data_IF_827401366244
#
_entry.id   IF_827401366244
#
_cell.length_a   1.000
_cell.length_b   1.000
_cell.length_c   1.000
_cell.angle_alpha   90.00
_cell.angle_beta   90.00
_cell.angle_gamma   90.00
#
_symmetry.space_group_name_H-M   'P 1'
#
loop_
_entity.id
_entity.type
_entity.pdbx_description
1 polymer ?
#
# COMPACT_ATOMS: atom_id res chain seq x y z
N UNK A 1 17.67 -0.65 5.46
CA UNK A 1 18.36 -1.90 4.52
C UNK A 1 19.33 -2.58 4.53
N UNK A 2 20.66 -2.51 5.32
CA UNK A 2 21.64 -3.43 5.70
C UNK A 2 21.21 -4.44 6.32
N UNK A 3 20.29 -4.31 7.44
CA UNK A 3 19.59 -5.14 8.57
C UNK A 3 18.64 -6.36 7.64
N UNK A 4 17.76 -5.64 6.73
CA UNK A 4 16.60 -6.54 6.11
C UNK A 4 18.18 -7.16 5.02
N UNK A 5 18.90 -7.21 4.45
CA UNK A 5 19.66 -7.98 3.71
C UNK A 5 20.35 -8.78 4.34
N UNK A 6 20.54 -8.79 5.46
CA UNK A 6 21.21 -9.63 6.76
C UNK A 6 20.18 -10.50 6.65
N UNK A 7 19.08 -10.29 7.25
CA UNK A 7 18.48 -11.27 7.07
C UNK A 7 17.60 -12.04 6.16
N UNK A 8 17.65 -11.82 4.59
CA UNK A 8 17.55 -12.21 3.60
C UNK A 8 18.93 -13.17 3.47
N UNK A 9 19.94 -13.09 3.79
CA UNK A 9 21.49 -13.95 3.62
C UNK A 9 21.06 -14.34 1.90
N UNK A 10 21.15 -15.34 1.73
CA UNK A 10 21.15 -15.93 0.06
C UNK A 10 20.11 -16.59 -0.23
N UNK A 11 19.05 -16.79 0.97
CA UNK A 11 18.06 -17.23 0.64
C UNK A 11 17.36 -16.82 -0.20
N UNK A 12 17.19 -15.62 0.25
CA UNK A 12 16.11 -14.45 -0.71
C UNK A 12 16.82 -13.87 -1.62
N UNK A 13 16.95 -14.51 -3.05
CA UNK A 13 17.37 -13.09 -3.84
C UNK A 13 16.93 -11.75 -4.28
N UNK A 14 16.01 -11.72 -3.60
CA UNK A 14 14.80 -9.98 -4.21
C UNK A 14 13.98 -10.26 -2.99
N UNK A 15 13.44 -8.98 -2.64
CA UNK A 15 12.24 -8.63 -2.07
C UNK A 15 11.82 -7.33 -2.56
N UNK A 16 10.80 -7.47 -2.11
CA UNK A 16 9.94 -5.54 -1.87
C UNK A 16 9.81 -5.00 -1.17
N UNK A 17 10.40 -4.00 -1.22
CA UNK A 17 10.74 -2.89 0.61
C UNK A 17 9.54 -1.64 0.19
N UNK A 18 8.52 -2.40 0.90
CA UNK A 18 6.98 -1.40 1.29
C UNK A 18 7.83 -1.21 2.68
N UNK A 19 6.89 0.17 2.60
CA UNK A 19 7.26 1.15 4.28
C UNK A 19 5.63 0.54 4.59
N UNK A 20 5.52 0.67 5.56
CA UNK A 20 4.28 1.04 6.66
C UNK A 20 3.74 2.05 6.04
N UNK A 21 2.58 1.84 5.74
CA UNK A 21 1.93 3.29 5.49
C UNK A 21 1.71 3.89 6.40
N UNK A 22 1.89 5.56 7.14
CA UNK A 22 1.23 5.48 8.25
C UNK A 22 -0.04 6.64 8.22
N UNK A 23 -0.76 6.04 7.47
CA UNK A 23 -2.61 6.60 7.32
C UNK A 23 -3.02 5.65 8.03
N UNK A 24 -2.94 4.80 9.11
CA UNK A 24 -3.82 4.48 10.17
C UNK A 24 -4.04 5.58 11.69
N UNK A 25 -5.27 6.19 11.28
CA UNK A 25 -5.62 6.41 12.49
C UNK A 25 -6.62 5.34 13.10
N UNK A 26 -6.82 4.78 14.44
CA UNK A 26 -7.52 4.10 14.86
C UNK A 26 -8.30 5.43 16.12
N UNK A 27 -9.59 5.51 16.15
CA UNK A 27 -9.77 6.04 17.26
C UNK A 27 -11.21 5.07 17.48
N UNK A 28 -12.19 4.98 18.63
CA UNK A 28 -13.64 4.57 19.20
C UNK A 28 -14.52 5.08 18.41
N UNK A 29 -14.40 6.22 17.78
CA UNK A 29 -15.31 7.27 16.74
C UNK A 29 -15.38 6.21 15.08
N UNK A 30 -14.27 6.01 14.66
CA UNK A 30 -13.86 4.98 13.37
C UNK A 30 -14.81 3.97 12.82
N UNK A 31 -14.69 3.14 13.75
CA UNK A 31 -15.54 1.94 14.21
C UNK A 31 -15.01 1.11 14.68
N UNK A 32 -15.70 -0.45 15.22
CA UNK A 32 -15.16 -1.26 15.78
C UNK A 32 -14.89 -1.08 17.54
N UNK A 33 -15.34 -1.99 17.84
CA UNK A 33 -15.26 -2.18 19.53
C UNK A 33 -13.07 -2.17 19.83
N UNK A 34 -12.90 -2.51 19.74
CA UNK A 34 -11.10 -2.12 19.70
C UNK A 34 -10.36 -2.25 18.77
N UNK A 35 -8.96 -1.62 18.80
CA UNK A 35 -8.41 -1.21 18.23
C UNK A 35 -7.58 -2.24 17.50
N UNK A 36 -6.67 -1.86 16.67
CA UNK A 36 -5.75 -2.90 15.62
C UNK A 36 -4.77 -2.95 16.47
N UNK A 37 -4.16 -3.87 17.06
CA UNK A 37 -3.53 -4.51 17.91
C UNK A 37 -1.86 -5.16 17.70
N UNK A 38 -1.55 -5.40 15.98
CA UNK A 38 -0.78 -5.99 15.83
C UNK A 38 0.18 -4.79 15.01
N UNK A 39 0.08 -3.30 15.15
CA UNK A 39 0.95 -2.73 14.79
C UNK A 39 0.91 -1.28 14.88
N UNK A 40 -0.02 -1.18 15.77
CA UNK A 40 -0.18 0.79 16.09
C UNK A 40 -0.53 0.44 17.80
N UNK A 41 0.62 0.45 18.52
CA UNK A 41 0.59 0.78 19.75
C UNK A 41 0.55 2.46 20.35
N UNK A 42 0.03 2.95 19.23
CA UNK A 42 -0.51 4.10 19.47
C UNK A 42 -1.82 4.55 18.58
N UNK A 43 -2.57 5.55 19.26
CA UNK A 43 -3.65 6.29 18.75
C UNK A 43 -3.24 7.86 18.48
N UNK A 44 -1.91 7.76 18.25
CA UNK A 44 -1.25 8.99 17.44
C UNK A 44 -2.22 9.54 15.86
N UNK A 45 -2.15 10.99 15.83
CA UNK A 45 -2.33 11.08 14.62
C UNK A 45 -1.69 10.69 13.56
N UNK A 46 -1.77 9.74 12.05
CA UNK A 46 -0.81 9.36 11.43
C UNK A 46 -1.44 10.30 9.71
N UNK A 47 -0.06 10.40 9.52
CA UNK A 47 -0.26 11.39 7.89
C UNK A 47 -0.46 10.39 6.75
N UNK A 48 -1.31 10.64 6.25
CA UNK A 48 -1.27 10.41 4.73
C UNK A 48 0.04 11.47 3.95
N UNK A 49 0.68 10.65 2.81
CA UNK A 49 1.59 11.39 2.12
C UNK A 49 3.18 11.33 3.30
N UNK A 50 2.95 10.18 3.61
CA UNK A 50 3.93 10.71 4.70
C UNK A 50 5.56 10.63 4.43
N UNK A 51 6.42 10.79 5.24
CA UNK A 51 7.96 10.42 5.16
C UNK A 51 8.25 9.12 5.03
N UNK A 52 7.37 7.99 4.55
CA UNK A 52 7.66 6.99 4.67
C UNK A 52 8.59 6.35 2.97
N UNK A 53 7.57 7.13 2.03
CA UNK A 53 8.74 6.92 0.67
C UNK A 53 9.78 7.62 0.72
N UNK A 54 10.21 8.97 1.57
CA UNK A 54 11.32 9.42 1.78
C UNK A 54 12.67 8.70 2.21
N UNK A 55 12.02 8.07 3.57
CA UNK A 55 12.81 7.14 4.47
C UNK A 55 13.21 5.99 3.28
N UNK A 56 12.60 5.28 2.78
CA UNK A 56 12.62 4.44 2.09
C UNK A 56 13.76 4.78 0.83
N UNK A 57 13.20 5.81 0.13
CA UNK A 57 13.89 6.56 -0.89
C UNK A 57 15.38 6.47 -0.50
N UNK A 58 15.79 7.14 0.52
CA UNK A 58 17.08 7.52 1.04
C UNK A 58 17.75 6.24 1.79
N UNK A 59 17.11 5.25 2.37
CA UNK A 59 18.00 4.31 2.68
C UNK A 59 18.11 3.57 1.53
N UNK A 60 17.43 3.29 0.55
CA UNK A 60 17.96 2.63 -0.66
C UNK A 60 19.30 3.23 -1.45
N UNK A 61 19.11 4.63 -1.40
CA UNK A 61 20.32 5.10 -1.78
C UNK A 61 21.07 4.95 -1.21
N UNK A 62 21.38 4.63 0.23
CA UNK A 62 22.74 4.56 0.78
C UNK A 62 23.40 3.45 0.65
N UNK A 63 22.90 2.55 -0.18
CA UNK A 63 22.94 0.86 -0.23
C UNK A 63 24.03 0.63 -1.80
N UNK A 64 24.54 -0.33 -1.65
CA UNK A 64 25.63 -0.11 -2.87
C UNK A 64 24.86 -0.87 -4.26
N UNK A 65 25.10 -0.91 -5.29
CA UNK A 65 24.60 -1.04 -6.47
C UNK A 65 24.38 -2.44 -6.18
N UNK A 66 25.25 -3.48 -5.81
CA UNK A 66 25.17 -4.67 -5.49
C UNK A 66 23.58 -5.18 -4.45
N UNK A 67 23.93 -4.13 -3.59
CA UNK A 67 22.97 -4.19 -2.78
C UNK A 67 21.13 -4.08 -3.25
N UNK A 68 21.64 -2.34 -3.70
CA UNK A 68 20.27 -1.93 -4.31
C UNK A 68 18.94 -3.31 -5.34
N UNK A 69 20.14 -3.55 -6.13
CA UNK A 69 19.80 -5.07 -7.29
C UNK A 69 19.01 -5.74 -6.42
N UNK A 70 18.83 -5.82 -5.41
CA UNK A 70 18.35 -7.07 -4.06
C UNK A 70 16.82 -6.78 -3.96
N UNK A 71 16.64 -5.44 -4.24
CA UNK A 71 15.81 -4.78 -3.34
C UNK A 71 14.75 -4.04 -4.65
N UNK A 72 13.11 -4.20 -4.53
CA UNK A 72 12.39 -3.28 -5.28
C UNK A 72 11.82 -2.35 -4.34
N UNK A 73 11.82 -1.13 -4.13
CA UNK A 73 11.17 -0.19 -3.13
C UNK A 73 10.08 0.13 -3.68
N UNK A 74 9.13 -0.07 -2.94
CA UNK A 74 7.67 0.64 -3.61
C UNK A 74 7.14 2.05 -2.93
N UNK A 75 5.74 2.53 -3.61
CA UNK A 75 5.80 3.55 -2.96
C UNK A 75 4.36 3.46 -1.81
N UNK A 76 4.39 4.07 -0.80
CA UNK A 76 3.24 3.67 -0.28
C UNK A 76 2.49 5.01 0.90
N UNK A 77 3.12 5.99 0.74
CA UNK A 77 2.57 7.11 1.60
C UNK A 77 1.34 7.79 1.21
N UNK A 78 0.69 7.21 0.18
CA UNK A 78 -0.47 7.67 0.04
C UNK A 78 -2.21 7.10 0.04
N UNK A 79 -2.82 8.29 0.16
CA UNK A 79 -4.47 7.13 0.56
C UNK A 79 -4.95 6.80 -0.96
N UNK A 80 -5.22 5.56 -1.26
CA UNK A 80 -5.76 5.32 -2.44
C UNK A 80 -7.55 5.74 -2.59
N UNK A 81 -7.98 6.57 -1.72
CA UNK A 81 -9.67 6.70 -1.70
C UNK A 81 -9.45 8.28 -1.94
N UNK A 82 -7.97 8.59 -2.22
CA UNK A 82 -8.03 10.08 -1.98
C UNK A 82 -7.52 10.47 -4.02
N UNK A 83 -8.42 11.27 -4.50
CA UNK A 83 -7.94 11.51 -5.86
C UNK A 83 -7.09 12.14 -6.46
N UNK A 84 -6.06 12.85 -5.34
CA UNK A 84 -5.00 13.54 -5.53
C UNK A 84 -3.58 12.22 -5.17
N UNK A 85 -3.64 11.07 -5.27
CA UNK A 85 -2.82 9.94 -4.86
C UNK A 85 -1.66 9.93 -6.14
N UNK A 86 -2.35 9.76 -7.14
CA UNK A 86 -1.73 9.53 -8.26
C UNK A 86 -0.86 11.11 -8.66
N UNK A 87 -1.12 12.27 -8.22
CA UNK A 87 -0.70 13.38 -8.14
C UNK A 87 1.13 13.24 -6.99
N UNK A 88 0.41 12.70 -5.76
CA UNK A 88 1.72 12.56 -4.72
C UNK A 88 2.70 11.21 -5.44
N UNK A 89 2.24 10.22 -6.15
CA UNK A 89 3.26 8.77 -6.89
C UNK A 89 4.03 10.09 -8.25
N UNK A 90 3.73 10.81 -8.57
CA UNK A 90 4.88 11.58 -9.52
C UNK A 90 5.41 12.40 -8.53
N UNK A 91 4.94 13.12 -7.59
CA UNK A 91 5.63 13.82 -6.64
C UNK A 91 7.11 13.19 -6.16
N UNK A 92 6.68 11.59 -5.82
CA UNK A 92 7.72 10.63 -5.58
C UNK A 92 8.74 10.50 -6.53
N UNK A 93 8.47 10.28 -7.36
CA UNK A 93 9.42 9.93 -8.94
C UNK A 93 9.72 10.67 -9.09
N UNK A 94 9.81 12.14 -9.16
CA UNK A 94 10.16 12.99 -9.66
C UNK A 94 11.40 13.28 -8.50
N UNK A 95 11.03 13.50 -7.39
CA UNK A 95 11.45 13.96 -6.58
C UNK A 95 13.43 12.65 -6.09
N UNK A 96 12.35 11.29 -6.26
CA UNK A 96 13.79 10.38 -6.05
C UNK A 96 13.50 9.41 -7.34
N UNK A 97 14.49 9.88 -8.59
CA UNK A 97 14.42 9.55 -9.86
C UNK A 97 14.95 7.65 -9.43
N UNK A 98 14.66 6.98 -10.47
CA UNK A 98 15.37 5.72 -10.42
C UNK A 98 15.03 4.70 -9.20
N UNK A 99 14.36 5.26 -8.20
CA UNK A 99 14.93 4.52 -7.19
C UNK A 99 13.43 3.37 -6.88
N UNK A 100 12.23 3.88 -7.20
CA UNK A 100 10.88 3.07 -6.97
C UNK A 100 10.09 2.46 -8.31
N UNK A 101 10.17 1.09 -7.86
CA UNK A 101 9.69 0.25 -8.76
C UNK A 101 7.99 -0.11 -9.17
N UNK A 102 7.74 0.14 -7.86
CA UNK A 102 6.35 -0.22 -7.94
C UNK A 102 5.41 0.54 -6.65
N UNK A 103 4.27 0.71 -6.51
CA UNK A 103 2.97 1.04 -5.44
C UNK A 103 2.67 -0.35 -4.48
N UNK A 104 2.82 -0.12 -3.36
CA UNK A 104 2.04 -0.74 -2.24
C UNK A 104 2.93 -1.45 -1.32
N UNK A 105 2.57 -2.44 -0.51
CA UNK A 105 1.04 -2.63 -0.42
C UNK A 105 0.27 -1.69 0.36
N UNK A 106 -0.29 -1.25 -0.41
CA UNK A 106 -2.17 -0.80 0.31
C UNK A 106 -3.18 -1.93 0.03
N UNK A 107 -4.32 -1.90 1.26
CA UNK A 107 -5.25 -2.23 1.51
C UNK A 107 -6.67 -1.01 0.62
N UNK A 108 -7.57 -2.69 0.03
CA UNK A 108 -8.44 -1.53 -0.72
C UNK A 108 -9.75 -2.33 0.73
N UNK A 109 -10.23 -3.64 0.51
CA UNK A 109 -11.03 -5.00 1.07
C UNK A 109 -9.98 -5.69 2.21
N UNK A 110 -9.84 -4.74 3.48
CA UNK A 110 -9.11 -5.71 4.23
C UNK A 110 -9.79 -5.32 5.79
N UNK A 111 -10.84 -6.04 6.16
CA UNK A 111 -12.31 -6.44 6.07
C UNK A 111 -12.04 -5.97 8.22
N UNK A 112 -10.95 -6.72 8.47
CA UNK A 112 -10.01 -6.43 10.20
C UNK A 112 -9.67 -5.54 10.18
N UNK A 113 -8.71 -4.37 9.25
CA UNK A 113 -8.48 -2.82 9.36
C UNK A 113 -9.23 -2.17 8.51
N UNK A 114 -9.92 -2.08 7.43
CA UNK A 114 -10.54 -0.81 6.86
C UNK A 114 -11.21 -0.16 7.77
N UNK A 115 -12.28 -0.65 8.59
CA UNK A 115 -12.79 -0.29 9.70
C UNK A 115 -12.53 0.86 10.51
N UNK A 116 -11.02 0.57 10.46
CA UNK A 116 -10.23 1.29 11.43
C UNK A 116 -9.50 2.58 10.91
N UNK A 117 -9.13 2.71 9.53
CA UNK A 117 -8.90 3.61 8.59
C UNK A 117 -9.83 4.80 8.45
N UNK A 118 -8.90 6.18 9.64
CA UNK A 118 -9.60 7.41 9.36
C UNK A 118 -10.15 7.79 7.77
N UNK A 119 -11.34 8.25 7.96
CA UNK A 119 -11.79 8.22 6.35
C UNK A 119 -12.53 7.51 5.87
N UNK A 120 -13.16 7.31 4.82
CA UNK A 120 -13.73 6.87 4.00
C UNK A 120 -12.90 5.57 3.59
N UNK A 121 -13.28 4.33 3.82
CA UNK A 121 -12.38 3.12 3.15
C UNK A 121 -12.38 3.27 1.81
N UNK A 122 -11.09 2.81 1.12
CA UNK A 122 -11.18 2.53 0.13
C UNK A 122 -11.74 1.50 -1.03
N UNK A 123 -12.28 1.74 -2.10
CA UNK A 123 -13.17 0.59 -2.86
C UNK A 123 -12.61 0.03 -3.80
N UNK A 124 -12.44 -1.08 -4.51
CA UNK A 124 -12.21 -1.53 -5.92
C UNK A 124 -13.07 -0.35 -6.98
N UNK A 125 -14.39 0.11 -6.91
CA UNK A 125 -15.12 0.93 -7.72
C UNK A 125 -14.71 2.37 -7.03
N UNK A 126 -13.44 2.93 -6.88
CA UNK A 126 -12.96 4.39 -6.06
C UNK A 126 -12.59 4.91 -7.53
N UNK A 127 -13.22 5.72 -8.13
CA UNK A 127 -12.54 6.92 -9.11
C UNK A 127 -11.10 7.23 -8.91
N UNK A 128 -10.56 7.28 -7.96
CA UNK A 128 -9.01 7.48 -6.90
C UNK A 128 -8.40 6.42 -7.09
N UNK A 129 -9.21 5.07 -7.17
CA UNK A 129 -8.28 4.16 -7.61
C UNK A 129 -7.67 4.28 -8.54
N UNK A 130 -8.98 3.84 -9.67
CA UNK A 130 -8.94 3.80 -11.26
C UNK A 130 -7.67 5.11 -11.79
N UNK A 131 -7.89 6.01 -11.11
CA UNK A 131 -6.77 7.08 -11.76
C UNK A 131 -5.15 6.89 -10.85
N UNK A 132 -5.17 6.02 -9.88
CA UNK A 132 -4.08 5.97 -9.49
C UNK A 132 -3.20 4.32 -10.20
N UNK A 133 -4.11 3.41 -10.47
CA UNK A 133 -4.07 2.29 -11.41
C UNK A 133 -3.60 3.01 -13.05
N UNK A 134 -4.30 3.47 -13.23
CA UNK A 134 -3.70 4.37 -14.56
C UNK A 134 -2.60 4.97 -14.97
N UNK A 135 -2.22 5.44 -13.91
CA UNK A 135 -1.25 6.58 -13.67
C UNK A 135 0.44 5.67 -13.59
N UNK A 136 -0.29 4.48 -12.52
CA UNK A 136 0.84 3.15 -12.74
C UNK A 136 1.21 2.40 -13.68
N UNK A 137 0.44 1.97 -14.62
CA UNK A 137 0.62 1.69 -15.81
C UNK A 137 1.15 2.42 -16.93
N UNK A 138 0.75 3.94 -16.72
CA UNK A 138 1.02 5.21 -17.76
C UNK A 138 3.06 5.07 -17.67
N UNK A 139 3.22 4.92 -16.61
CA UNK A 139 4.80 4.74 -16.10
C UNK A 139 4.96 3.17 -15.27
N UNK A 140 4.63 2.23 -15.94
CA UNK A 140 5.38 1.24 -15.61
C UNK A 140 5.47 0.84 -14.18
N UNK A 141 4.46 1.30 -13.67
CA UNK A 141 4.98 0.60 -11.91
C UNK A 141 4.10 -0.43 -11.52
N UNK A 142 4.93 -1.18 -10.98
CA UNK A 142 4.22 -2.79 -10.26
C UNK A 142 3.28 -2.32 -9.16
N UNK A 143 1.86 -2.44 -9.11
CA UNK A 143 1.35 -2.32 -8.22
C UNK A 143 0.85 -3.78 -7.12
N UNK A 144 1.39 -3.50 -5.99
CA UNK A 144 0.73 -4.79 -4.92
C UNK A 144 -0.30 -4.28 -4.52
N UNK A 145 -1.34 -4.75 -4.58
CA UNK A 145 -2.73 -4.55 -3.69
C UNK A 145 -3.16 -5.95 -2.54
N UNK A 146 -3.71 -5.27 -1.79
CA UNK A 146 -4.10 -6.22 -0.97
C UNK A 146 -5.72 -6.15 -0.38
N UNK A 147 -6.38 -7.36 -1.05
CA UNK A 147 -7.74 -7.37 -1.30
C UNK A 147 -8.02 -8.75 -0.57
N UNK A 148 -9.33 -8.65 0.64
CA UNK A 148 -10.04 -10.01 0.91
C UNK A 148 -10.73 -9.73 0.01
N UNK A 149 -11.29 -11.55 -0.76
CA UNK A 149 -12.20 -12.05 -1.46
C UNK A 149 -13.17 -11.86 -1.06
N UNK A 150 -13.63 -12.17 0.16
CA UNK A 150 -14.61 -12.68 0.68
C UNK A 150 -14.54 -11.83 2.42
N UNK A 151 -15.50 -11.54 3.17
CA UNK A 151 -15.67 -11.07 4.18
C UNK A 151 -15.44 -12.12 5.24
N UNK A 152 -14.59 -11.91 6.48
CA UNK A 152 -14.32 -13.13 7.26
C UNK A 152 -15.42 -12.65 8.46
N UNK A 153 -15.30 -14.38 8.91
CA UNK A 153 -16.38 -14.27 9.73
C UNK A 153 -17.54 -14.10 9.37
N UNK A 154 -18.39 -13.57 8.19
CA UNK A 154 -19.57 -13.75 8.13
C UNK A 154 -20.00 -15.03 7.81
N UNK A 155 -21.58 -15.36 8.20
CA UNK A 155 -22.16 -16.69 7.27
C UNK A 155 -22.53 -16.67 5.97
N UNK A 156 -22.04 -17.40 4.97
CA UNK A 156 -22.05 -18.15 3.87
C UNK A 156 -23.13 -17.39 3.25
N UNK A 157 -24.12 -17.28 3.60
CA UNK A 157 -25.55 -16.51 3.29
C UNK A 157 -25.29 -14.89 3.12
N UNK A 158 -24.94 -14.60 3.82
CA UNK A 158 -24.56 -13.26 4.04
C UNK A 158 -22.88 -12.21 3.58
N UNK A 159 -22.19 -13.80 2.45
CA UNK A 159 -20.71 -13.63 2.87
C UNK A 159 -21.07 -12.42 1.33
N UNK A 160 -20.14 -11.37 1.74
CA UNK A 160 -19.52 -10.19 0.48
C UNK A 160 -18.88 -11.15 -0.06
N UNK A 161 -18.49 -11.19 -1.49
CA UNK A 161 -17.78 -11.32 -2.20
C UNK A 161 -17.01 -10.31 -3.04
N UNK A 162 -15.98 -9.99 -3.23
CA UNK A 162 -15.65 -9.02 -3.97
C UNK A 162 -14.73 -9.32 -5.11
N UNK A 163 -15.12 -11.08 -5.24
CA UNK A 163 -14.24 -11.11 -6.38
C UNK A 163 -14.29 -11.16 -8.07
N UNK A 164 -15.94 -10.72 -8.14
CA UNK A 164 -16.56 -10.27 -9.51
C UNK A 164 -15.61 -8.42 -9.68
N UNK A 165 -15.70 -8.38 -8.55
CA UNK A 165 -15.39 -6.25 -8.92
C UNK A 165 -13.67 -6.57 -8.68
N UNK A 166 -12.88 -7.24 -8.28
CA UNK A 166 -11.29 -7.39 -8.28
C UNK A 166 -11.35 -8.08 -9.80
N UNK A 167 -12.01 -8.67 -10.55
CA UNK A 167 -11.56 -9.06 -12.02
C UNK A 167 -12.29 -8.44 -12.88
N UNK A 168 -12.93 -7.09 -12.44
CA UNK A 168 -13.57 -6.08 -13.30
C UNK A 168 -12.53 -5.42 -13.43
N UNK A 169 -11.66 -4.94 -12.22
CA UNK A 169 -10.94 -3.59 -12.07
C UNK A 169 -9.35 -4.54 -12.91
N UNK A 170 -8.96 -5.46 -12.57
CA UNK A 170 -7.92 -6.65 -13.33
C UNK A 170 -8.04 -6.38 -15.31
N UNK A 171 -9.38 -6.14 -15.36
CA UNK A 171 -9.59 -6.52 -16.94
C UNK A 171 -9.59 -4.98 -17.09
N UNK A 172 -9.75 -3.86 -16.50
CA UNK A 172 -9.84 -2.67 -17.05
C UNK A 172 -8.06 -2.01 -16.85
N UNK A 173 -7.67 -2.77 -16.23
CA UNK A 173 -5.60 -2.35 -16.00
C UNK A 173 -4.93 -3.55 -16.31
N UNK A 174 -5.16 -3.82 -17.16
CA UNK A 174 -4.57 -5.19 -18.00
C UNK A 174 -2.56 -5.10 -17.86
N UNK A 175 -2.45 -3.63 -17.33
CA UNK A 175 -0.91 -3.80 -17.54
C UNK A 175 0.03 -3.78 -16.52
#
# INVERSE_FOLDING_TARGET
GAQLLALMGDRVPRAMLSGLPLQQQWSYRSTGDFAPDYYLETDADLYYYSFTDAHIAMTYRALTPQQQARLDPMITGFNPADMYAADHVRRVLTTFPGVFTGLGEFSVHKEFVSPKIAGDPPSLTDPALDRLLDFAGEVGLVTVLHNDIVMPFTPPENERAYLDELKAELAEHPN
#
